data_IF_019732219036
#
_entry.id   IF_019732219036
#
_cell.length_a   1.000
_cell.length_b   1.000
_cell.length_c   1.000
_cell.angle_alpha   90.00
_cell.angle_beta   90.00
_cell.angle_gamma   90.00
#
_symmetry.space_group_name_H-M   'P 1'
#
loop_
_entity.id
_entity.type
_entity.pdbx_description
1 polymer ?
#
# COMPACT_ATOMS: atom_id res chain seq x y z
N UNK A 1 1.94 -15.38 -2.31
CA UNK A 1 2.28 -14.72 -3.42
C UNK A 1 3.87 -14.31 -3.41
N UNK A 2 4.42 -14.51 -4.71
CA UNK A 2 6.21 -14.09 -4.64
C UNK A 2 6.63 -13.00 -4.40
N UNK A 3 7.20 -12.78 -3.80
CA UNK A 3 7.89 -11.34 -3.26
C UNK A 3 8.50 -10.90 -4.40
N UNK A 4 8.13 -10.10 -5.56
CA UNK A 4 8.43 -9.49 -6.66
C UNK A 4 9.74 -8.35 -6.38
N UNK A 5 11.05 -8.63 -5.89
CA UNK A 5 12.21 -7.63 -5.90
C UNK A 5 12.27 -7.32 -7.69
N UNK A 6 12.32 -6.33 -7.90
CA UNK A 6 12.61 -5.44 -8.94
C UNK A 6 13.82 -5.55 -9.16
N UNK A 7 13.94 -5.85 -10.77
CA UNK A 7 15.69 -5.94 -11.46
C UNK A 7 16.34 -4.68 -11.80
N UNK A 8 17.09 -4.05 -11.23
CA UNK A 8 17.76 -2.79 -11.31
C UNK A 8 18.65 -3.07 -12.58
N UNK A 9 18.64 -2.54 -13.46
CA UNK A 9 20.32 -2.21 -14.75
C UNK A 9 20.78 -0.98 -13.90
N UNK A 10 21.88 -0.89 -13.68
CA UNK A 10 23.00 0.37 -13.23
C UNK A 10 24.27 -0.11 -14.41
N UNK A 11 23.96 1.30 -14.90
CA UNK A 11 24.91 1.73 -15.87
C UNK A 11 26.35 3.18 -14.88
N UNK A 12 27.48 3.05 -15.05
CA UNK A 12 28.19 3.59 -14.14
C UNK A 12 29.33 4.28 -15.33
N UNK A 13 29.42 5.29 -16.14
CA UNK A 13 30.29 5.89 -16.92
C UNK A 13 31.62 5.88 -15.94
N UNK A 14 32.40 6.01 -16.23
CA UNK A 14 33.91 6.03 -15.80
C UNK A 14 33.89 4.64 -14.81
N UNK A 15 33.38 3.72 -14.25
CA UNK A 15 33.29 2.91 -12.96
C UNK A 15 34.60 2.69 -12.74
N UNK A 16 35.55 2.80 -13.51
CA UNK A 16 37.05 2.57 -13.02
C UNK A 16 37.40 3.74 -12.47
N UNK A 17 37.36 4.79 -13.04
CA UNK A 17 37.91 6.25 -12.10
C UNK A 17 39.12 6.76 -12.75
N UNK A 18 39.07 6.62 -13.98
CA UNK A 18 40.47 6.75 -14.81
C UNK A 18 40.24 8.29 -15.51
N UNK A 19 38.86 8.79 -15.58
CA UNK A 19 39.07 10.31 -16.03
C UNK A 19 38.24 10.96 -14.95
N UNK A 20 38.76 12.06 -14.50
CA UNK A 20 38.27 13.19 -13.46
C UNK A 20 37.43 13.92 -14.04
N UNK A 21 36.11 13.94 -13.10
CA UNK A 21 35.16 14.36 -13.24
C UNK A 21 35.01 15.40 -12.25
N UNK A 22 34.01 16.18 -12.23
CA UNK A 22 33.83 17.62 -11.77
C UNK A 22 32.86 17.27 -10.51
N UNK A 23 32.10 16.07 -10.42
CA UNK A 23 31.06 15.23 -9.71
C UNK A 23 31.19 14.06 -10.04
N UNK A 24 31.90 13.10 -8.58
CA UNK A 24 32.12 11.27 -9.15
C UNK A 24 30.83 11.06 -8.14
N UNK A 25 29.86 11.37 -8.36
CA UNK A 25 28.67 11.31 -7.32
C UNK A 25 27.26 11.08 -8.27
N UNK A 26 27.25 11.43 -8.86
CA UNK A 26 26.35 11.45 -10.43
C UNK A 26 26.73 10.87 -11.54
N UNK A 27 27.66 10.39 -11.51
CA UNK A 27 28.09 8.93 -12.74
C UNK A 27 27.38 8.04 -13.16
N UNK A 28 26.53 7.67 -12.35
CA UNK A 28 25.67 6.62 -12.07
C UNK A 28 24.15 6.82 -12.44
N UNK A 29 23.75 6.00 -13.40
CA UNK A 29 22.05 5.52 -14.03
C UNK A 29 21.50 4.12 -13.74
N UNK A 30 20.20 4.37 -12.43
CA UNK A 30 19.84 3.08 -12.44
C UNK A 30 18.47 3.22 -12.80
N UNK A 31 17.80 2.14 -13.75
CA UNK A 31 16.95 2.24 -14.35
C UNK A 31 16.10 0.59 -13.89
N UNK A 32 14.83 0.82 -13.25
CA UNK A 32 13.85 -0.63 -12.87
C UNK A 32 13.72 -0.98 -14.43
N UNK A 33 13.92 -2.43 -14.15
CA UNK A 33 13.90 -3.40 -15.12
C UNK A 33 13.03 -4.64 -14.82
N UNK A 34 11.87 -5.00 -15.81
CA UNK A 34 10.89 -6.03 -15.63
C UNK A 34 11.52 -7.55 -16.04
N UNK A 35 11.44 -8.31 -15.08
CA UNK A 35 12.48 -9.51 -15.75
C UNK A 35 10.92 -10.46 -15.24
N UNK A 36 10.58 -11.07 -16.65
CA UNK A 36 9.37 -12.02 -16.27
C UNK A 36 7.98 -10.86 -16.55
N UNK A 37 6.83 -10.83 -16.25
CA UNK A 37 5.38 -10.34 -16.68
C UNK A 37 5.20 -9.20 -15.69
N UNK A 38 4.46 -8.26 -16.19
CA UNK A 38 4.49 -7.13 -15.53
C UNK A 38 4.80 -5.55 -15.76
N UNK A 39 4.60 -4.92 -15.16
CA UNK A 39 5.57 -3.18 -15.07
C UNK A 39 6.30 -3.35 -14.55
N UNK A 40 7.94 -2.64 -14.73
CA UNK A 40 9.03 -3.14 -13.78
C UNK A 40 8.59 -1.30 -12.94
N UNK A 41 8.62 -1.67 -11.66
CA UNK A 41 7.84 -0.39 -10.73
C UNK A 41 8.89 0.17 -10.16
N UNK A 42 9.78 1.42 -9.34
CA UNK A 42 10.62 1.91 -8.85
C UNK A 42 9.94 0.98 -7.16
N UNK A 43 9.05 0.77 -6.68
CA UNK A 43 8.05 0.08 -5.37
C UNK A 43 8.39 -1.11 -5.02
N UNK A 44 8.07 -1.47 -4.02
CA UNK A 44 8.24 -3.00 -3.34
C UNK A 44 6.96 -3.01 -2.63
N UNK A 45 5.91 -4.23 -2.94
CA UNK A 45 4.36 -4.28 -1.94
C UNK A 45 4.68 -5.34 -1.32
N UNK A 46 4.25 -4.77 -0.01
CA UNK A 46 3.61 -5.80 1.34
C UNK A 46 2.63 -5.92 1.67
N UNK A 47 2.39 -7.24 1.38
CA UNK A 47 0.89 -7.52 1.31
C UNK A 47 0.70 -7.73 2.92
N UNK A 48 -0.27 -7.03 3.60
CA UNK A 48 -0.46 -6.90 5.07
C UNK A 48 -0.98 -8.88 5.76
N UNK A 49 -1.49 -9.36 4.99
CA UNK A 49 -1.66 -10.56 6.00
C UNK A 49 -0.62 -11.69 5.52
N UNK A 50 0.55 -11.22 5.20
CA UNK A 50 1.35 -12.07 5.10
C UNK A 50 2.68 -10.96 6.31
N UNK A 51 2.36 -10.31 6.34
CA UNK A 51 3.02 -9.49 7.73
C UNK A 51 2.61 -10.17 9.63
N UNK A 52 3.25 -9.64 9.75
CA UNK A 52 3.30 -9.40 11.62
C UNK A 52 2.31 -8.86 11.92
N UNK A 53 1.01 -9.65 12.62
CA UNK A 53 0.06 -8.81 12.96
C UNK A 53 -0.92 -9.27 14.07
N UNK A 54 -1.57 -8.69 14.96
CA UNK A 54 -2.32 -9.31 15.93
C UNK A 54 -4.14 -8.76 16.00
N UNK A 55 -4.28 -7.77 14.18
CA UNK A 55 -5.56 -7.72 13.92
C UNK A 55 -6.32 -8.94 13.25
N UNK A 56 -7.73 -8.84 12.95
CA UNK A 56 -8.34 -9.89 12.27
C UNK A 56 -7.82 -9.86 11.15
N UNK A 57 -7.93 -11.32 10.32
CA UNK A 57 -8.06 -11.70 8.94
C UNK A 57 -9.10 -11.88 8.52
N UNK A 58 -9.37 -10.56 7.60
CA UNK A 58 -10.74 -10.92 6.59
C UNK A 58 -9.82 -11.57 5.54
N UNK A 59 -11.12 -12.29 4.70
CA UNK A 59 -11.12 -13.28 3.64
C UNK A 59 -12.22 -12.77 2.41
N UNK A 60 -11.97 -12.99 1.80
CA UNK A 60 -12.95 -13.53 0.30
C UNK A 60 -14.01 -14.28 0.63
N UNK A 61 -15.35 -14.07 0.54
CA UNK A 61 -16.36 -15.65 0.75
C UNK A 61 -16.03 -16.67 -0.40
N UNK A 62 -16.53 -18.02 0.24
CA UNK A 62 -16.24 -18.80 -0.73
C UNK A 62 -16.53 -18.69 -2.54
N UNK A 63 -18.36 -18.10 -2.20
CA UNK A 63 -18.56 -17.69 -2.81
C UNK A 63 -18.49 -16.86 -3.93
N UNK A 64 -18.23 -16.66 -4.83
CA UNK A 64 -18.17 -15.29 -5.91
C UNK A 64 -19.75 -14.81 -6.17
N UNK A 65 -20.93 -14.67 -4.78
CA UNK A 65 -22.23 -13.60 -5.87
C UNK A 65 -21.95 -12.75 -6.26
N UNK A 66 -22.88 -12.70 -7.65
CA UNK A 66 -22.56 -11.78 -8.28
C UNK A 66 -23.63 -10.25 -7.66
N UNK A 67 -22.68 -9.65 -7.77
CA UNK A 67 -23.14 -8.28 -6.66
C UNK A 67 -23.61 -8.33 -5.32
N UNK A 68 -22.13 -9.02 -4.98
CA UNK A 68 -22.03 -8.93 -3.58
C UNK A 68 -20.26 -8.68 -3.04
N UNK A 69 -20.64 -7.86 -2.50
CA UNK A 69 -18.03 -7.70 -2.63
C UNK A 69 -18.26 -7.65 -0.03
N UNK A 70 -17.08 -7.90 -0.07
CA UNK A 70 -16.44 -7.44 1.33
C UNK A 70 -15.65 -7.21 0.84
N UNK A 71 -14.97 -6.99 2.34
CA UNK A 71 -13.36 -6.39 2.43
C UNK A 71 -12.13 -7.40 1.86
N UNK A 72 -12.41 -8.53 1.60
CA UNK A 72 -11.41 -9.33 0.95
C UNK A 72 -11.41 -9.80 -0.36
N UNK A 73 -12.99 -9.57 -0.72
CA UNK A 73 -13.16 -9.60 -2.27
C UNK A 73 -12.46 -8.69 -2.87
N UNK A 74 -12.19 -7.58 -2.55
CA UNK A 74 -11.90 -6.17 -3.14
C UNK A 74 -10.25 -6.03 -2.46
N UNK A 75 -9.81 -6.48 -1.64
CA UNK A 75 -8.57 -6.92 -1.25
C UNK A 75 -7.23 -7.59 -2.21
N UNK A 76 -6.44 -7.19 -2.69
CA UNK A 76 -5.04 -7.46 -2.59
C UNK A 76 -4.98 -8.98 -2.31
N UNK A 77 -4.34 -10.10 -3.15
CA UNK A 77 -4.68 -11.55 -2.35
C UNK A 77 -5.57 -11.70 -2.16
N UNK A 78 -6.96 -11.15 -2.23
CA UNK A 78 -7.88 -11.63 -1.71
C UNK A 78 -8.60 -11.40 -0.19
N UNK A 79 -7.39 -10.57 0.86
CA UNK A 79 -7.01 -11.21 2.10
C UNK A 79 -6.81 -9.24 2.53
N UNK A 80 -6.94 -8.71 3.95
CA UNK A 80 -6.48 -7.97 4.53
C UNK A 80 -6.68 -7.90 5.82
N UNK A 81 -6.12 -7.01 6.61
CA UNK A 81 -5.89 -7.25 8.16
C UNK A 81 -6.89 -5.87 8.65
N UNK A 82 -7.62 -6.41 9.49
CA UNK A 82 -8.72 -5.03 10.22
C UNK A 82 -7.61 -5.27 11.60
N UNK A 83 -7.86 -3.77 11.80
CA UNK A 83 -7.91 -3.06 13.05
C UNK A 83 -8.65 -2.34 14.14
N UNK A 84 -9.33 -2.62 14.99
CA UNK A 84 -10.50 -2.07 15.97
C UNK A 84 -10.14 -1.72 16.87
N UNK A 85 -8.71 -1.83 17.24
CA UNK A 85 -8.65 -1.25 18.26
C UNK A 85 -7.07 -0.79 18.55
N UNK A 86 -6.68 0.00 19.97
CA UNK A 86 -5.72 0.48 20.12
C UNK A 86 -4.76 -0.70 20.50
N UNK A 87 -4.03 -0.73 19.69
CA UNK A 87 -2.34 -1.72 20.13
C UNK A 87 -2.38 -2.68 18.73
N UNK A 88 -3.52 -2.75 18.27
CA UNK A 88 -3.38 -3.85 16.88
C UNK A 88 -2.41 -2.92 16.39
N UNK A 89 -1.97 -3.64 15.26
CA UNK A 89 -1.03 -3.51 14.41
C UNK A 89 -0.82 -4.70 12.89
N UNK A 90 -0.20 -4.31 12.02
CA UNK A 90 0.41 -4.86 10.99
C UNK A 90 1.79 -4.64 10.96
N UNK A 91 2.47 -5.34 10.85
CA UNK A 91 3.94 -4.72 11.23
C UNK A 91 4.65 -5.47 9.35
N UNK A 92 5.52 -5.03 8.81
CA UNK A 92 6.30 -5.71 7.89
C UNK A 92 7.78 -4.95 7.72
N UNK A 93 8.61 -5.89 7.14
CA UNK A 93 10.02 -5.64 7.35
C UNK A 93 10.53 -5.11 5.68
N UNK A 94 11.32 -4.41 5.72
CA UNK A 94 11.44 -4.29 4.10
C UNK A 94 12.24 -5.08 3.77
N UNK A 95 12.27 -4.89 2.68
CA UNK A 95 13.37 -6.09 1.52
C UNK A 95 14.24 -4.89 0.67
N UNK A 96 14.30 -3.96 0.45
CA UNK A 96 14.70 -2.94 -0.18
C UNK A 96 14.36 -1.37 0.55
N UNK A 97 15.86 -0.16 0.45
CA UNK A 97 15.51 0.85 0.77
C UNK A 97 14.31 1.59 0.60
N UNK A 98 14.07 2.52 1.26
CA UNK A 98 12.67 3.25 1.36
C UNK A 98 12.33 4.94 2.24
N UNK A 99 11.87 5.68 1.16
CA UNK A 99 11.80 6.87 1.76
C UNK A 99 10.45 7.31 1.57
N UNK A 100 9.51 6.65 1.01
CA UNK A 100 8.39 6.60 0.96
C UNK A 100 6.99 5.41 1.38
N UNK A 101 5.86 5.50 1.40
CA UNK A 101 4.82 4.50 1.85
C UNK A 101 3.98 5.10 1.08
N UNK A 102 3.39 3.67 0.45
CA UNK A 102 1.89 3.94 -0.31
C UNK A 102 0.67 2.75 0.97
N UNK A 103 -0.34 3.26 1.13
CA UNK A 103 -1.34 2.13 1.97
C UNK A 103 -2.67 2.43 1.32
N UNK A 104 -2.62 0.79 0.69
CA UNK A 104 -4.23 0.67 0.80
C UNK A 104 -4.73 0.52 1.61
N UNK A 105 -5.78 1.17 2.19
CA UNK A 105 -6.48 1.20 3.10
C UNK A 105 -7.95 1.07 3.00
N UNK A 106 -8.70 0.68 4.19
CA UNK A 106 -10.43 0.99 3.88
C UNK A 106 -10.69 1.39 5.86
N UNK A 107 -11.15 2.34 5.32
CA UNK A 107 -11.96 3.28 6.82
C UNK A 107 -13.12 3.46 6.39
N UNK A 108 -14.41 3.39 8.02
CA UNK A 108 -15.33 3.74 7.50
C UNK A 108 -16.13 5.27 6.78
N UNK A 109 -16.77 4.80 6.29
CA UNK A 109 -17.46 6.12 5.29
C UNK A 109 -18.23 7.15 6.29
N UNK A 110 -18.73 8.24 6.43
CA UNK A 110 -19.62 9.22 7.13
C UNK A 110 -21.16 8.80 6.85
N UNK A 111 -21.72 8.90 7.87
CA UNK A 111 -23.39 8.55 7.86
C UNK A 111 -23.95 8.81 7.27
N UNK A 112 -23.74 10.11 6.34
CA UNK A 112 -24.55 10.36 5.45
C UNK A 112 -23.61 10.25 3.71
N UNK A 113 -22.48 9.54 3.84
CA UNK A 113 -21.23 8.89 2.52
C UNK A 113 -20.74 10.54 2.35
N UNK A 114 -20.29 10.43 1.30
CA UNK A 114 -19.02 11.57 1.33
C UNK A 114 -17.73 11.74 1.81
N UNK A 115 -17.75 10.58 2.56
CA UNK A 115 -16.44 10.54 3.23
C UNK A 115 -16.00 11.16 4.54
N UNK A 116 -15.21 10.70 4.90
CA UNK A 116 -14.34 11.05 6.52
C UNK A 116 -12.98 10.71 6.47
N UNK A 117 -12.11 11.92 7.05
CA UNK A 117 -11.02 11.26 7.71
C UNK A 117 -10.70 10.78 8.80
N UNK A 118 -9.42 9.60 9.17
CA UNK A 118 -8.98 9.18 9.91
C UNK A 118 -7.57 8.97 10.27
N UNK A 119 -7.15 8.80 11.16
CA UNK A 119 -5.32 8.58 11.21
C UNK A 119 -4.96 6.70 11.36
N UNK A 120 -3.79 6.42 10.82
CA UNK A 120 -2.82 5.65 11.42
C UNK A 120 -1.62 6.12 11.96
N UNK A 121 -0.98 5.43 12.85
CA UNK A 121 0.53 5.81 13.18
C UNK A 121 1.34 4.71 12.59
N UNK A 122 2.17 5.66 12.08
CA UNK A 122 3.49 5.00 11.34
C UNK A 122 4.62 5.55 12.82
N UNK A 123 5.17 4.10 12.67
CA UNK A 123 6.48 3.42 13.13
C UNK A 123 7.79 2.76 12.57
N UNK A 124 8.76 3.28 12.73
CA UNK A 124 9.81 3.08 12.06
C UNK A 124 10.50 1.87 13.05
N UNK A 125 11.14 0.62 13.49
CA UNK A 125 11.97 0.57 14.15
C UNK A 125 11.34 0.79 16.17
N UNK A 126 10.09 0.55 15.31
CA UNK A 126 9.20 0.60 17.29
C UNK A 126 9.68 2.03 17.28
N UNK A 127 9.71 2.89 16.94
CA UNK A 127 9.65 4.65 17.16
C UNK A 127 8.70 5.50 16.30
N UNK A 128 7.87 6.29 17.17
CA UNK A 128 6.33 6.21 16.21
C UNK A 128 7.23 7.82 15.48
N UNK A 129 6.96 7.36 13.97
CA UNK A 129 7.32 8.42 13.13
C UNK A 129 6.40 9.66 12.79
N UNK A 130 4.82 9.16 12.59
CA UNK A 130 3.87 9.84 11.95
C UNK A 130 2.94 9.37 12.07
N UNK A 131 1.69 10.43 11.97
CA UNK A 131 0.54 9.99 11.95
C UNK A 131 0.59 9.69 10.18
N UNK A 132 -0.37 9.19 9.78
CA UNK A 132 -1.04 8.81 8.34
C UNK A 132 -2.35 9.72 8.02
N UNK A 133 -2.23 10.31 7.03
CA UNK A 133 -4.22 10.78 7.49
C UNK A 133 -4.70 9.83 6.28
N UNK A 134 -5.72 9.05 7.00
CA UNK A 134 -6.95 7.93 6.06
C UNK A 134 -8.24 8.81 5.39
N UNK A 135 -8.63 8.57 4.43
CA UNK A 135 -9.76 9.03 3.77
C UNK A 135 -10.39 8.32 3.54
N UNK A 136 -12.30 8.55 3.76
CA UNK A 136 -13.46 7.49 3.10
C UNK A 136 -13.38 8.27 1.74
N UNK A 137 -12.83 9.76 0.93
CA UNK A 137 -13.83 10.45 0.32
C UNK A 137 -14.01 9.85 -0.91
N UNK A 138 -13.00 9.09 -1.41
CA UNK A 138 -12.94 8.16 -2.75
C UNK A 138 -13.15 6.71 -2.81
N UNK A 139 -13.67 6.35 -1.59
CA UNK A 139 -13.89 4.51 -1.26
C UNK A 139 -15.57 5.07 -1.20
N UNK A 140 -16.37 3.94 -0.66
CA UNK A 140 -17.54 3.58 -0.62
C UNK A 140 -18.87 4.12 -1.63
N UNK A 141 -18.60 3.09 -3.10
CA UNK A 141 -20.26 3.53 -3.54
C UNK A 141 -20.98 2.11 -2.87
N UNK A 142 -22.05 2.58 -3.13
CA UNK A 142 -22.92 1.74 -3.01
C UNK A 142 -24.06 1.53 -3.54
N UNK A 143 -24.75 0.11 -4.34
CA UNK A 143 -25.60 -0.51 -5.40
C UNK A 143 -25.43 -1.69 -5.84
N UNK A 144 -25.64 -2.74 -6.88
CA UNK A 144 -25.60 -4.11 -6.95
C UNK A 144 -24.71 -4.20 -7.90
N UNK A 145 -24.86 -3.34 -9.08
CA UNK A 145 -23.90 -3.57 -10.38
C UNK A 145 -22.57 -2.60 -10.45
N UNK A 146 -22.08 -2.84 -11.24
CA UNK A 146 -20.74 -1.84 -11.44
C UNK A 146 -21.56 -0.77 -12.72
N UNK A 147 -22.97 -0.39 -13.09
CA UNK A 147 -22.96 0.29 -14.11
C UNK A 147 -23.48 1.42 -12.91
N UNK A 148 -22.57 3.03 -13.96
CA UNK A 148 -22.80 3.84 -13.53
C UNK A 148 -23.72 4.17 -12.85
N UNK A 149 -25.09 4.34 -13.44
CA UNK A 149 -26.26 4.91 -13.26
C UNK A 149 -26.91 4.04 -11.86
N UNK A 150 -26.24 2.73 -11.52
CA UNK A 150 -26.49 1.62 -10.40
C UNK A 150 -25.59 2.16 -8.99
N UNK A 151 -24.83 3.05 -9.06
CA UNK A 151 -23.70 2.90 -7.85
C UNK A 151 -24.25 4.80 -7.03
N UNK A 152 -24.28 4.93 -6.23
CA UNK A 152 -24.60 6.20 -5.30
C UNK A 152 -23.31 6.35 -4.15
N UNK A 153 -23.13 7.60 -3.95
CA UNK A 153 -22.22 7.94 -2.76
C UNK A 153 -23.20 7.97 -1.54
N UNK A 154 -24.51 7.79 -1.97
CA UNK A 154 -25.66 7.58 -0.38
C UNK A 154 -25.25 6.40 0.16
N UNK A 155 -25.00 6.44 1.40
CA UNK A 155 -24.67 4.66 1.75
C UNK A 155 -26.26 3.72 1.50
N UNK A 156 -26.61 2.86 1.14
CA UNK A 156 -27.30 1.89 1.36
C UNK A 156 -26.54 0.47 1.60
N UNK A 157 -27.57 -0.27 1.04
CA UNK A 157 -27.12 -1.89 0.97
C UNK A 157 -26.34 -1.68 0.09
N UNK A 158 -25.03 -2.96 0.16
CA UNK A 158 -24.43 -3.68 -0.99
C UNK A 158 -23.24 -2.58 -1.20
N UNK A 159 -22.30 -1.71 -0.01
CA UNK A 159 -20.76 -1.12 -0.14
C UNK A 159 -20.05 -1.96 -0.86
N UNK A 160 -19.53 -0.86 -1.83
CA UNK A 160 -17.89 -1.81 -2.88
C UNK A 160 -17.41 -0.51 -2.78
N UNK A 161 -16.37 -0.62 -3.65
CA UNK A 161 -15.14 0.48 -4.11
C UNK A 161 -14.85 0.44 -2.59
N UNK A 162 -14.22 0.00 -1.59
CA UNK A 162 -14.04 -0.13 -0.15
C UNK A 162 -12.84 0.66 -0.07
N UNK A 163 -11.79 0.54 -1.21
CA UNK A 163 -10.47 0.89 -0.17
C UNK A 163 -9.88 2.02 -1.19
N UNK A 164 -8.85 3.12 -0.68
CA UNK A 164 -8.63 3.86 -0.90
C UNK A 164 -7.28 3.97 -0.56
N UNK A 165 -6.30 5.08 -1.52
CA UNK A 165 -4.71 5.07 -0.56
C UNK A 165 -4.49 6.04 -0.09
N UNK A 166 -3.57 6.20 0.49
CA UNK A 166 -2.87 7.33 1.19
C UNK A 166 -1.50 7.34 0.90
N UNK A 167 -0.45 8.54 0.68
CA UNK A 167 0.72 8.21 0.90
C UNK A 167 1.66 9.43 1.59
N UNK A 168 2.84 8.61 2.01
CA UNK A 168 3.77 9.96 2.50
C UNK A 168 5.17 9.62 1.91
N UNK A 169 5.63 10.82 2.09
CA UNK A 169 7.11 10.74 1.94
C UNK A 169 8.07 10.95 3.78
N UNK A 170 8.96 10.56 3.59
CA UNK A 170 9.24 9.23 5.22
C UNK A 170 10.63 11.03 5.92
N UNK A 171 10.62 11.48 4.70
CA UNK A 171 12.21 12.65 4.70
C UNK A 171 13.25 12.24 4.73
N UNK A 172 13.62 11.15 5.13
CA UNK A 172 15.29 10.35 5.24
C UNK A 172 14.63 8.60 4.52
N UNK A 173 15.85 8.70 3.66
CA UNK A 173 15.86 6.82 3.25
C UNK A 173 16.56 6.07 4.59
N UNK A 174 15.15 4.77 5.05
CA UNK A 174 15.78 3.71 5.58
C UNK A 174 16.40 2.73 4.77
N UNK A 175 17.09 1.99 5.45
CA UNK A 175 17.92 0.86 4.43
C UNK A 175 16.42 -0.52 4.49
N UNK A 176 17.16 -1.15 3.75
CA UNK A 176 16.66 -2.61 3.90
C UNK A 176 16.80 -3.44 5.21
N UNK A 177 15.71 -4.67 5.51
CA UNK A 177 16.03 -4.25 7.09
C UNK A 177 14.64 -3.87 8.16
N UNK A 178 14.33 -2.55 7.65
CA UNK A 178 14.09 -1.85 8.49
C UNK A 178 12.62 -1.94 8.73
N UNK A 179 12.20 -1.94 10.22
CA UNK A 179 10.54 -2.86 10.39
C UNK A 179 9.57 -1.24 10.25
N UNK A 180 8.60 -1.23 9.52
CA UNK A 180 7.80 -0.58 9.60
C UNK A 180 6.44 -1.13 10.11
N UNK A 181 5.89 -0.33 11.10
CA UNK A 181 4.28 -0.70 12.20
C UNK A 181 3.31 0.44 11.84
N UNK A 182 2.33 -0.45 11.14
CA UNK A 182 0.73 0.47 11.18
C UNK A 182 0.11 0.12 12.20
#
# INVERSE_FOLDING_TARGET
MTKRRPATATATADATGVVTELDETDNALSVPVAVGRGAALPYTEYEAEAARHNGTLLEADPLRTFGHTNFGSESSGRRSVRLTGTGQFVEFTSTAPANSIVVRNSVPDAPGGGGQDHTISLYVNDQFHRKLTLSSRNSWLYGTTDDTESLSNTPSADARRLFDETSALLGTSYPAGTRFRL
#
